data_IF_623278581494
#
_entry.id   IF_623278581494
#
_cell.length_a   1.000
_cell.length_b   1.000
_cell.length_c   1.000
_cell.angle_alpha   90.00
_cell.angle_beta   90.00
_cell.angle_gamma   90.00
#
_symmetry.space_group_name_H-M   'P 1'
#
loop_
_entity.id
_entity.type
_entity.pdbx_description
1 polymer ?
#
# COMPACT_ATOMS: atom_id res chain seq x y z
N UNK A 1 21.69 -23.61 -20.18
CA UNK A 1 20.47 -23.47 -20.36
C UNK A 1 19.90 -24.65 -20.60
N UNK A 2 19.13 -24.82 -18.88
CA UNK A 2 17.97 -26.42 -19.73
C UNK A 2 17.14 -26.02 -19.34
N UNK A 3 16.37 -24.60 -19.32
CA UNK A 3 15.10 -24.01 -19.06
C UNK A 3 14.19 -24.64 -21.00
N UNK A 4 12.89 -25.51 -19.95
CA UNK A 4 12.40 -26.18 -21.17
C UNK A 4 12.78 -27.79 -21.44
N UNK A 5 13.53 -28.23 -20.70
CA UNK A 5 13.68 -29.82 -20.41
C UNK A 5 13.78 -30.44 -19.10
N UNK A 6 12.93 -30.09 -18.77
CA UNK A 6 12.47 -30.75 -17.76
C UNK A 6 13.30 -30.39 -16.67
N UNK A 7 14.04 -29.89 -16.57
CA UNK A 7 15.36 -29.95 -15.16
C UNK A 7 14.84 -29.99 -13.74
N UNK A 8 15.08 -30.49 -12.79
CA UNK A 8 14.81 -30.70 -11.26
C UNK A 8 14.67 -29.76 -10.56
N UNK A 9 13.25 -29.03 -10.51
CA UNK A 9 12.86 -27.60 -9.69
C UNK A 9 12.71 -26.41 -10.92
N UNK A 10 12.60 -27.04 -12.38
CA UNK A 10 11.76 -26.15 -13.32
C UNK A 10 11.06 -25.47 -13.04
N UNK A 11 10.78 -24.36 -12.97
CA UNK A 11 9.56 -23.43 -13.03
C UNK A 11 9.24 -22.60 -13.82
N UNK A 12 8.11 -21.84 -13.57
CA UNK A 12 7.71 -20.65 -14.91
C UNK A 12 7.53 -19.51 -14.08
N UNK A 13 8.65 -18.83 -13.31
CA UNK A 13 8.42 -17.17 -12.54
C UNK A 13 7.71 -16.49 -13.30
N UNK A 14 7.83 -15.98 -14.33
CA UNK A 14 6.81 -15.33 -15.80
C UNK A 14 5.26 -15.31 -15.05
N UNK A 15 5.04 -16.95 -15.32
CA UNK A 15 3.78 -17.28 -15.32
C UNK A 15 3.54 -16.79 -13.40
N UNK A 16 3.63 -17.38 -12.60
CA UNK A 16 3.43 -17.58 -11.18
C UNK A 16 3.10 -16.31 -10.94
N UNK A 17 3.93 -15.07 -11.04
CA UNK A 17 3.83 -13.96 -10.57
C UNK A 17 3.59 -12.70 -11.26
N UNK A 18 2.81 -13.16 -12.73
CA UNK A 18 1.82 -12.42 -13.96
C UNK A 18 0.52 -11.83 -12.85
N UNK A 19 -0.08 -12.72 -11.93
CA UNK A 19 -1.50 -11.98 -11.25
C UNK A 19 -0.77 -10.94 -10.22
N UNK A 20 0.39 -11.36 -9.35
CA UNK A 20 0.67 -10.40 -7.88
C UNK A 20 1.32 -9.41 -8.71
N UNK A 21 2.20 -9.20 -9.31
CA UNK A 21 2.99 -8.18 -9.71
C UNK A 21 2.99 -7.06 -10.40
N UNK A 22 3.06 -6.21 -10.82
CA UNK A 22 2.82 -4.70 -11.59
C UNK A 22 3.99 -4.62 -12.62
N UNK A 23 4.92 -5.87 -12.09
CA UNK A 23 6.00 -5.66 -13.11
C UNK A 23 6.69 -6.54 -13.22
N UNK A 24 6.71 -7.77 -14.09
CA UNK A 24 7.47 -9.17 -14.64
C UNK A 24 8.30 -9.43 -15.38
N UNK A 25 9.59 -9.49 -15.83
CA UNK A 25 10.60 -9.34 -16.78
C UNK A 25 11.91 -10.79 -16.70
N UNK A 26 11.68 -10.86 -17.87
CA UNK A 26 12.70 -11.95 -18.01
C UNK A 26 14.44 -11.34 -18.36
N UNK A 27 15.29 -11.41 -17.60
CA UNK A 27 16.65 -11.12 -18.32
C UNK A 27 17.30 -12.18 -18.86
N UNK A 28 16.98 -12.19 -20.50
CA UNK A 28 17.23 -13.06 -21.05
C UNK A 28 19.21 -12.94 -21.55
N UNK A 29 19.51 -11.38 -21.66
CA UNK A 29 21.02 -10.69 -21.77
C UNK A 29 21.65 -10.26 -20.23
N UNK A 30 22.74 -10.62 -19.93
CA UNK A 30 23.59 -9.84 -18.89
C UNK A 30 23.07 -8.30 -19.27
N UNK A 31 23.48 -8.08 -20.79
CA UNK A 31 23.64 -6.09 -21.16
C UNK A 31 21.60 -5.86 -20.52
N UNK A 32 20.93 -6.31 -20.69
CA UNK A 32 19.72 -5.70 -19.92
C UNK A 32 19.31 -5.62 -18.91
N UNK A 33 20.71 -6.04 -18.17
CA UNK A 33 19.66 -6.41 -17.07
C UNK A 33 20.02 -4.58 -15.97
N UNK A 34 20.77 -3.73 -16.43
CA UNK A 34 20.64 -2.56 -15.63
C UNK A 34 19.51 -1.74 -15.92
N UNK A 35 18.58 -1.45 -17.16
CA UNK A 35 17.65 -1.24 -17.77
C UNK A 35 16.43 -2.17 -17.26
N UNK A 36 16.17 -3.02 -17.48
CA UNK A 36 15.06 -3.89 -16.69
C UNK A 36 14.87 -3.38 -15.34
N UNK A 37 16.22 -3.57 -14.20
CA UNK A 37 16.37 -3.68 -13.12
C UNK A 37 15.88 -2.04 -12.33
N UNK A 38 16.09 -0.96 -13.41
CA UNK A 38 15.75 0.14 -13.88
C UNK A 38 14.28 0.83 -13.51
N UNK A 39 13.94 0.04 -14.51
CA UNK A 39 12.15 0.00 -15.04
C UNK A 39 11.51 -0.83 -13.48
N UNK A 40 11.94 -2.05 -13.16
CA UNK A 40 11.32 -2.27 -12.24
C UNK A 40 11.32 -1.80 -10.49
N UNK A 41 12.35 -1.04 -10.25
CA UNK A 41 12.73 -0.27 -9.48
C UNK A 41 11.44 0.67 -9.34
N UNK A 42 11.70 1.84 -10.48
CA UNK A 42 10.64 2.66 -10.57
C UNK A 42 9.14 2.24 -11.00
N UNK A 43 8.68 1.15 -11.32
CA UNK A 43 7.00 0.45 -10.99
C UNK A 43 6.94 0.14 -9.99
N UNK A 44 7.98 -0.39 -8.60
CA UNK A 44 7.53 -0.63 -7.65
C UNK A 44 7.83 0.70 -6.88
N UNK A 45 8.29 1.32 -6.56
CA UNK A 45 7.84 2.59 -6.09
C UNK A 45 7.20 3.32 -6.40
N UNK A 46 6.79 3.77 -8.05
CA UNK A 46 5.88 4.78 -8.76
C UNK A 46 4.56 3.93 -8.40
N UNK A 47 4.14 2.76 -8.34
CA UNK A 47 2.95 1.66 -8.01
C UNK A 47 2.47 1.62 -6.86
N UNK A 48 4.21 1.99 -6.08
CA UNK A 48 4.15 1.28 -4.47
C UNK A 48 3.25 -0.30 -4.71
N UNK A 49 3.60 -1.34 -5.58
CA UNK A 49 3.83 -2.64 -5.90
C UNK A 49 4.88 -3.27 -5.87
N UNK A 50 4.80 -4.69 -6.58
CA UNK A 50 5.85 -5.18 -6.41
C UNK A 50 6.25 -5.88 -8.32
N UNK A 51 7.66 -5.45 -7.89
CA UNK A 51 8.21 -5.91 -9.04
C UNK A 51 9.14 -7.09 -8.89
N UNK A 52 8.95 -8.09 -10.34
CA UNK A 52 9.53 -9.29 -10.09
C UNK A 52 10.84 -9.31 -11.31
N UNK A 53 12.29 -9.88 -11.01
CA UNK A 53 12.76 -9.94 -11.92
C UNK A 53 13.07 -11.70 -12.19
N UNK A 54 13.21 -12.09 -13.14
CA UNK A 54 13.87 -13.50 -13.65
C UNK A 54 14.73 -13.86 -14.12
N UNK A 55 15.92 -14.08 -13.38
CA UNK A 55 16.99 -14.27 -13.79
C UNK A 55 17.56 -16.03 -14.07
N UNK A 56 17.53 -16.16 -15.03
CA UNK A 56 18.30 -17.44 -15.36
C UNK A 56 19.71 -17.28 -14.66
N UNK A 57 19.97 -18.60 -13.87
CA UNK A 57 21.38 -19.71 -13.77
C UNK A 57 22.56 -18.85 -14.98
N UNK A 58 22.49 -19.22 -15.77
CA UNK A 58 23.72 -18.54 -16.81
C UNK A 58 23.57 -17.11 -17.05
N UNK A 59 22.68 -16.79 -17.20
CA UNK A 59 22.37 -15.05 -17.41
C UNK A 59 23.40 -14.64 -15.95
N UNK A 60 22.92 -15.51 -14.67
CA UNK A 60 23.89 -14.62 -13.86
C UNK A 60 25.18 -15.25 -13.15
N UNK A 61 25.41 -16.12 -14.12
CA UNK A 61 26.91 -16.75 -13.72
C UNK A 61 27.66 -15.85 -15.04
N UNK A 62 27.13 -14.89 -15.79
CA UNK A 62 27.88 -14.59 -17.06
C UNK A 62 28.52 -13.37 -16.77
N UNK A 63 29.63 -12.80 -17.45
CA UNK A 63 29.94 -11.79 -17.54
C UNK A 63 29.28 -10.50 -17.27
N UNK A 64 29.78 -9.36 -16.35
CA UNK A 64 28.28 -8.85 -16.51
C UNK A 64 29.32 -7.45 -17.81
N UNK A 65 28.33 -6.96 -18.15
CA UNK A 65 29.14 -5.76 -19.45
C UNK A 65 29.61 -4.82 -18.47
N UNK A 66 30.70 -3.91 -18.96
CA UNK A 66 31.06 -3.03 -18.68
C UNK A 66 30.16 -1.97 -18.15
N UNK A 67 30.01 -1.35 -16.74
CA UNK A 67 29.02 -0.75 -16.35
C UNK A 67 29.51 0.54 -17.19
N UNK A 68 28.19 1.16 -17.86
CA UNK A 68 28.03 2.19 -17.65
C UNK A 68 27.39 2.64 -16.16
N UNK A 69 27.82 3.43 -15.36
CA UNK A 69 27.54 4.14 -14.57
C UNK A 69 26.13 4.97 -14.48
N UNK A 70 24.62 4.05 -14.52
CA UNK A 70 23.34 5.21 -14.36
C UNK A 70 23.53 5.52 -13.28
N UNK A 71 23.70 6.36 -12.78
CA UNK A 71 23.24 6.94 -11.52
C UNK A 71 21.35 6.90 -11.28
N UNK A 72 21.45 5.90 -10.32
CA UNK A 72 19.97 5.50 -10.49
C UNK A 72 19.59 6.69 -9.34
N UNK A 73 18.97 7.20 -9.56
CA UNK A 73 18.05 8.07 -8.88
C UNK A 73 16.62 8.03 -8.55
N UNK A 74 16.47 7.50 -7.52
CA UNK A 74 15.04 7.41 -6.59
C UNK A 74 13.97 8.43 -7.00
N UNK A 75 12.88 7.99 -8.33
CA UNK A 75 11.83 9.05 -8.44
C UNK A 75 11.38 9.12 -7.01
N UNK A 76 11.23 10.30 -6.39
CA UNK A 76 10.53 9.83 -5.30
C UNK A 76 8.61 9.95 -5.64
N UNK A 77 8.31 9.27 -4.78
CA UNK A 77 6.84 8.72 -5.16
C UNK A 77 5.80 9.92 -5.18
N UNK A 78 5.16 10.32 -6.19
CA UNK A 78 4.03 11.30 -6.20
C UNK A 78 2.91 11.22 -5.12
N UNK A 79 2.95 12.57 -4.78
CA UNK A 79 2.05 13.15 -3.97
C UNK A 79 1.18 13.34 -4.48
N UNK A 80 -0.05 12.90 -4.27
CA UNK A 80 -1.29 13.08 -5.25
C UNK A 80 -1.99 13.65 -3.68
N UNK A 81 -2.52 14.89 -4.45
CA UNK A 81 -2.96 16.11 -3.67
C UNK A 81 -4.58 16.20 -3.62
N UNK A 82 -5.46 16.06 -2.59
CA UNK A 82 -6.95 16.63 -3.49
C UNK A 82 -7.25 18.07 -4.10
N UNK A 83 -8.29 18.43 -4.64
CA UNK A 83 -8.21 19.51 -5.23
C UNK A 83 -9.04 20.45 -4.10
N UNK A 84 -9.06 21.53 -4.36
CA UNK A 84 -9.96 22.56 -3.49
C UNK A 84 -11.21 22.15 -3.50
N UNK A 85 -11.83 21.45 -5.04
CA UNK A 85 -13.16 21.19 -4.74
C UNK A 85 -13.89 20.15 -3.85
N UNK A 86 -13.12 19.13 -4.35
CA UNK A 86 -12.87 17.60 -3.53
C UNK A 86 -12.65 17.97 -2.03
N UNK A 87 -11.90 18.97 -1.71
CA UNK A 87 -11.94 19.19 -0.27
C UNK A 87 -13.08 20.08 0.46
N UNK A 88 -13.88 20.88 -0.39
CA UNK A 88 -15.00 21.70 0.28
C UNK A 88 -16.01 20.35 0.46
N UNK A 89 -16.25 19.57 -0.86
CA UNK A 89 -17.31 18.17 -0.33
C UNK A 89 -16.72 17.26 1.03
N UNK A 90 -15.58 16.86 0.41
CA UNK A 90 -15.77 16.44 2.05
C UNK A 90 -15.99 16.91 3.19
N UNK A 91 -15.80 18.63 3.84
CA UNK A 91 -15.72 19.46 4.28
C UNK A 91 -17.42 19.61 4.71
N UNK A 92 -18.02 19.62 3.39
CA UNK A 92 -19.67 19.82 3.90
C UNK A 92 -19.99 17.95 4.41
N UNK A 93 -19.52 17.00 3.96
CA UNK A 93 -20.12 15.60 4.09
C UNK A 93 -19.58 15.60 5.52
N UNK A 94 -18.40 15.71 6.30
CA UNK A 94 -18.34 15.79 7.43
C UNK A 94 -18.95 16.80 8.59
N UNK A 95 -19.08 18.21 7.79
CA UNK A 95 -20.27 18.55 8.89
C UNK A 95 -21.68 18.82 8.82
N UNK A 96 -22.26 18.11 8.08
CA UNK A 96 -23.52 16.80 8.30
C UNK A 96 -23.61 15.55 8.90
N UNK A 97 -22.53 14.93 9.31
CA UNK A 97 -22.27 13.61 9.91
C UNK A 97 -22.42 14.09 11.46
N UNK A 98 -23.92 13.48 11.46
CA UNK A 98 -24.52 13.51 13.03
C UNK A 98 -23.38 12.59 14.01
N UNK A 99 -22.80 11.58 13.36
CA UNK A 99 -21.85 10.67 14.38
C UNK A 99 -20.96 9.95 13.51
N UNK A 100 -19.88 11.09 12.83
CA UNK A 100 -19.04 10.08 12.17
C UNK A 100 -17.84 9.21 13.00
N UNK A 101 -17.41 8.45 12.03
CA UNK A 101 -16.27 7.26 12.78
C UNK A 101 -15.09 7.51 12.30
N UNK A 102 -13.88 7.21 12.27
CA UNK A 102 -12.86 6.96 11.51
C UNK A 102 -12.13 5.89 11.32
N UNK A 103 -12.09 4.93 10.10
CA UNK A 103 -11.33 3.72 10.13
C UNK A 103 -9.96 4.56 9.72
N UNK A 104 -8.91 4.24 10.36
CA UNK A 104 -7.73 4.44 10.02
C UNK A 104 -6.46 3.19 10.02
N UNK A 105 -5.87 3.30 8.67
CA UNK A 105 -5.00 2.50 8.16
C UNK A 105 -3.53 2.97 8.24
N UNK A 106 -2.52 2.00 7.53
CA UNK A 106 -1.18 2.25 7.13
C UNK A 106 -0.41 3.43 6.56
N UNK A 107 -1.79 4.04 5.91
CA UNK A 107 -1.57 5.36 5.49
C UNK A 107 -1.73 6.36 5.84
N UNK A 108 -2.04 6.19 7.63
CA UNK A 108 -1.90 7.32 8.25
C UNK A 108 -0.63 7.44 9.03
N UNK A 109 0.46 6.65 8.31
CA UNK A 109 2.17 7.15 8.50
C UNK A 109 2.04 8.14 8.49
N UNK A 110 2.73 8.69 9.22
CA UNK A 110 3.05 10.83 9.48
C UNK A 110 2.29 11.33 9.30
N UNK A 111 1.26 11.16 9.91
CA UNK A 111 0.10 12.17 9.69
C UNK A 111 -1.48 11.83 11.08
N UNK A 112 -0.36 10.90 12.14
CA UNK A 112 -0.32 11.20 13.85
C UNK A 112 -1.37 12.69 14.35
N UNK A 113 -0.79 13.68 13.97
CA UNK A 113 -1.12 14.77 14.87
C UNK A 113 -2.19 15.06 14.45
N UNK A 114 -2.33 15.04 12.93
CA UNK A 114 -3.37 15.57 12.21
C UNK A 114 -5.15 15.05 12.09
N UNK A 115 -4.29 13.50 11.97
CA UNK A 115 -5.57 12.28 12.45
C UNK A 115 -6.47 12.97 13.68
N UNK A 116 -5.55 12.86 15.18
CA UNK A 116 -5.93 13.13 16.17
C UNK A 116 -6.77 14.58 16.30
N UNK A 117 -6.45 15.57 15.23
CA UNK A 117 -6.99 16.43 15.64
C UNK A 117 -8.20 16.98 14.84
N UNK A 118 -8.40 16.04 13.47
CA UNK A 118 -9.51 15.51 12.96
C UNK A 118 -10.40 15.27 13.95
N UNK A 119 -10.14 14.28 14.96
CA UNK A 119 -11.13 13.33 15.40
C UNK A 119 -11.80 13.81 16.41
N UNK A 120 -11.00 14.67 17.27
CA UNK A 120 -10.89 15.88 18.22
C UNK A 120 -12.08 16.82 17.62
N UNK A 121 -11.54 17.76 16.39
CA UNK A 121 -12.95 18.23 16.04
C UNK A 121 -14.36 17.75 15.32
N UNK A 122 -14.26 16.50 15.08
CA UNK A 122 -15.56 15.92 14.43
C UNK A 122 -16.04 15.33 15.61
N UNK A 123 -15.26 14.81 16.97
CA UNK A 123 -15.86 14.37 18.21
C UNK A 123 -15.94 12.68 17.99
N UNK A 124 -15.23 11.93 16.86
CA UNK A 124 -15.12 10.81 16.35
C UNK A 124 -14.53 10.12 16.75
N UNK A 125 -14.78 8.38 17.25
CA UNK A 125 -13.56 7.93 17.78
C UNK A 125 -12.95 7.16 16.52
N UNK A 126 -12.00 6.98 16.36
CA UNK A 126 -11.20 6.34 15.67
C UNK A 126 -10.87 4.47 15.94
N UNK A 127 -11.20 3.88 14.66
CA UNK A 127 -11.00 2.73 14.82
C UNK A 127 -9.80 2.39 13.88
N UNK A 128 -8.73 1.22 14.12
CA UNK A 128 -7.68 1.49 13.41
C UNK A 128 -7.19 -0.27 12.79
N UNK A 129 -6.79 -0.48 11.38
CA UNK A 129 -6.39 -1.89 10.88
C UNK A 129 -5.41 -2.16 11.71
N UNK A 130 -4.93 -3.59 11.69
CA UNK A 130 -3.81 -4.11 12.09
C UNK A 130 -2.48 -3.06 11.53
N UNK A 131 -2.05 -3.13 10.54
CA UNK A 131 -0.88 -2.10 10.12
C UNK A 131 -0.93 -0.98 10.32
N UNK A 132 -2.24 -0.45 10.90
CA UNK A 132 -2.11 0.93 10.94
C UNK A 132 -2.14 1.36 12.49
N UNK A 133 -1.85 -0.25 13.37
CA UNK A 133 -1.61 0.53 14.89
C UNK A 133 -0.87 1.26 15.32
N UNK A 134 0.79 0.89 14.72
CA UNK A 134 1.87 1.25 15.10
C UNK A 134 1.43 3.35 14.89
N UNK A 135 0.92 3.56 14.09
CA UNK A 135 0.83 5.23 13.62
C UNK A 135 -0.70 5.53 14.21
N UNK A 136 -1.58 4.80 14.61
CA UNK A 136 -2.86 5.25 14.99
C UNK A 136 -3.05 5.17 16.94
N UNK A 137 -2.31 4.04 17.36
CA UNK A 137 -3.03 3.77 18.81
C UNK A 137 -2.11 4.58 19.89
N UNK A 138 -0.62 4.79 19.39
CA UNK A 138 -0.22 5.84 20.72
C UNK A 138 -0.59 7.16 20.66
N UNK A 139 -0.84 7.52 22.23
CA UNK A 139 -1.22 8.63 22.76
C UNK A 139 -2.33 9.20 21.91
N UNK A 140 -3.64 8.78 21.77
CA UNK A 140 -4.85 8.39 21.07
C UNK A 140 -5.99 8.57 21.84
N UNK A 141 -6.62 9.66 22.28
CA UNK A 141 -7.46 9.65 23.58
C UNK A 141 -8.74 9.26 22.84
N UNK A 142 -8.75 8.99 21.23
CA UNK A 142 -9.92 8.58 20.44
C UNK A 142 -9.88 7.22 19.79
N UNK A 143 -8.68 6.45 20.20
CA UNK A 143 -8.78 5.37 19.67
C UNK A 143 -10.07 4.48 20.29
N UNK A 144 -10.35 3.84 20.04
CA UNK A 144 -11.16 2.50 20.46
C UNK A 144 -10.93 1.04 20.49
N UNK A 145 -9.96 0.88 19.29
CA UNK A 145 -8.76 -0.44 19.16
C UNK A 145 -9.27 -0.79 17.69
N UNK A 146 -8.39 -2.31 17.47
CA UNK A 146 -8.70 -2.64 16.04
C UNK A 146 -9.44 -3.52 15.48
N UNK A 147 -9.88 -3.32 14.36
CA UNK A 147 -10.86 -4.14 13.34
C UNK A 147 -10.38 -5.37 12.91
N UNK A 148 -10.98 -5.77 11.83
CA UNK A 148 -10.29 -6.92 11.30
C UNK A 148 -10.32 -8.86 11.92
N UNK A 149 -9.91 -9.21 11.10
CA UNK A 149 -9.47 -10.89 11.52
C UNK A 149 -9.37 -11.25 13.15
N UNK A 150 -8.51 -10.52 13.56
CA UNK A 150 -7.68 -10.42 15.16
C UNK A 150 -8.49 -9.20 15.74
N UNK A 151 -9.91 -8.46 15.57
CA UNK A 151 -10.00 -7.28 16.05
C UNK A 151 -10.21 -7.11 17.21
N UNK A 152 -10.62 -6.14 17.78
CA UNK A 152 -11.48 -6.09 19.62
C UNK A 152 -12.58 -5.85 19.28
N UNK A 153 -13.81 -6.25 20.15
CA UNK A 153 -14.94 -5.63 19.88
C UNK A 153 -15.32 -4.60 20.02
N UNK A 154 -14.67 -3.76 20.62
CA UNK A 154 -15.14 -2.21 20.85
C UNK A 154 -15.21 -1.91 19.36
N UNK A 155 -13.82 -1.77 18.68
CA UNK A 155 -13.66 -2.10 17.33
C UNK A 155 -14.81 -1.92 16.29
N UNK A 156 -15.08 -3.59 16.01
CA UNK A 156 -16.69 -3.69 15.50
C UNK A 156 -17.46 -3.34 15.87
N UNK A 157 -17.70 -3.05 17.33
CA UNK A 157 -19.31 -2.33 17.48
C UNK A 157 -19.34 -0.94 17.55
N UNK A 158 -18.56 -0.38 17.49
CA UNK A 158 -18.30 0.95 16.87
C UNK A 158 -18.24 1.53 15.55
N UNK A 159 -18.06 0.12 13.96
CA UNK A 159 -18.07 0.41 12.74
C UNK A 159 -19.69 -0.12 12.95
N UNK A 160 -20.13 -1.29 13.37
CA UNK A 160 -21.29 -1.62 13.18
C UNK A 160 -22.32 -1.14 13.45
N UNK A 161 -22.54 -0.17 14.28
CA UNK A 161 -23.26 0.94 15.12
C UNK A 161 -23.33 1.75 14.38
N UNK A 162 -22.21 2.47 13.52
CA UNK A 162 -22.57 3.83 12.58
C UNK A 162 -23.17 2.83 11.47
N UNK A 163 -23.10 1.60 10.92
CA UNK A 163 -23.53 1.35 9.45
C UNK A 163 -25.12 1.21 10.20
N UNK A 164 -25.66 0.83 11.04
CA UNK A 164 -26.52 0.29 11.49
C UNK A 164 -27.87 1.88 11.77
N UNK A 165 -26.81 2.52 11.97
CA UNK A 165 -27.70 4.14 12.27
C UNK A 165 -27.86 4.44 10.64
N UNK A 166 -27.18 4.17 9.28
CA UNK A 166 -27.35 4.39 8.02
C UNK A 166 -28.32 3.66 7.24
N UNK A 167 -28.72 2.28 8.03
CA UNK A 167 -29.55 1.20 7.39
C UNK A 167 -30.51 1.79 8.04
N UNK A 168 -30.71 2.30 9.34
CA UNK A 168 -32.14 2.05 9.82
C UNK A 168 -33.12 3.84 9.79
N UNK A 169 -32.16 4.81 9.21
CA UNK A 169 -32.16 5.96 9.07
C UNK A 169 -32.76 6.60 10.21
N UNK A 170 -32.30 5.94 11.58
CA UNK A 170 -32.05 6.35 12.90
C UNK A 170 -31.09 7.70 13.53
N UNK A 171 -31.56 8.74 13.05
CA UNK A 171 -31.23 10.32 13.05
C UNK A 171 -30.09 10.51 14.69
#
# INVERSE_FOLDING_TARGET
>A
TEIGLGYFQETHPQALFRECADFVELVSNPAQMPEILYRAMNTAIGKQGVAVLVLPGDVALSEAPAASPRHWVAEQPQRVAPTSTELDRLVRLLNQAKAPAILAGAGCAGAHTELVSVAKALKAPIVHALRGKEYVEYDNPYDVGMTGLIGFSSGYHTLMSQALRKLTGSI
#
